data_IF_311159308323
#
_entry.id   IF_311159308323
#
_cell.length_a   1.000
_cell.length_b   1.000
_cell.length_c   1.000
_cell.angle_alpha   90.00
_cell.angle_beta   90.00
_cell.angle_gamma   90.00
#
_symmetry.space_group_name_H-M   'P 1'
#
loop_
_entity.id
_entity.type
_entity.pdbx_description
1 polymer ?
#
# COMPACT_ATOMS: atom_id res chain seq x y z
N UNK A 1 0.44 16.37 -2.16
CA UNK A 1 1.46 15.88 -3.06
C UNK A 1 0.72 15.53 -4.13
N UNK A 2 0.46 15.44 -5.07
CA UNK A 2 0.05 14.36 -6.47
C UNK A 2 1.64 13.24 -6.72
N UNK A 3 1.34 12.08 -6.88
CA UNK A 3 2.65 11.11 -7.35
C UNK A 3 2.01 10.30 -8.36
N UNK A 4 3.03 10.34 -8.97
CA UNK A 4 2.88 8.84 -10.27
C UNK A 4 3.54 7.55 -9.53
N UNK A 5 2.77 6.03 -10.19
CA UNK A 5 2.57 5.27 -9.49
C UNK A 5 3.63 4.43 -10.67
N UNK A 6 3.93 2.78 -10.16
CA UNK A 6 4.38 1.65 -11.06
C UNK A 6 4.09 0.64 -10.08
N UNK A 7 4.15 -0.57 -11.14
CA UNK A 7 3.90 -1.53 -10.98
C UNK A 7 5.15 -2.30 -10.81
N UNK A 8 5.46 -2.94 -9.46
CA UNK A 8 6.47 -3.91 -9.76
C UNK A 8 6.74 -5.00 -10.55
N UNK A 9 7.94 -5.27 -10.94
CA UNK A 9 8.08 -6.25 -12.19
C UNK A 9 7.86 -7.80 -11.47
N UNK A 10 7.85 -7.31 -10.31
CA UNK A 10 7.85 -9.36 -9.65
C UNK A 10 6.28 -8.96 -8.83
N UNK A 11 5.32 -10.50 -8.52
CA UNK A 11 4.72 -10.50 -7.73
C UNK A 11 5.05 -11.14 -6.49
N UNK A 12 5.47 -10.51 -4.97
CA UNK A 12 5.69 -11.20 -3.95
C UNK A 12 4.18 -11.72 -3.37
N UNK A 13 3.23 -11.79 -3.65
CA UNK A 13 2.12 -12.12 -3.13
C UNK A 13 1.70 -10.86 -2.50
N UNK A 14 1.94 -9.50 -2.65
CA UNK A 14 0.91 -8.61 -2.38
C UNK A 14 1.12 -7.61 -3.64
N UNK A 15 -0.54 -7.05 -3.76
CA UNK A 15 -0.59 -6.25 -4.91
C UNK A 15 -0.30 -4.94 -4.19
N UNK A 16 1.02 -4.46 -4.81
CA UNK A 16 1.38 -2.97 -4.16
C UNK A 16 1.64 -2.08 -5.23
N UNK A 17 1.78 -0.60 -5.37
CA UNK A 17 2.24 0.27 -6.25
C UNK A 17 3.34 0.50 -5.83
N UNK A 18 4.28 0.97 -6.39
CA UNK A 18 5.81 1.45 -6.19
C UNK A 18 5.73 3.02 -6.56
N UNK A 19 6.20 3.90 -5.67
CA UNK A 19 6.56 5.00 -6.31
C UNK A 19 7.29 5.35 -7.15
N UNK A 20 7.13 6.12 -8.17
CA UNK A 20 7.89 6.37 -9.08
C UNK A 20 8.69 7.46 -9.13
N UNK A 21 8.74 8.58 -8.63
CA UNK A 21 9.73 9.71 -8.03
C UNK A 21 9.55 9.53 -6.07
N UNK A 22 10.07 9.37 -5.51
CA UNK A 22 10.24 9.53 -4.08
C UNK A 22 11.05 10.25 -3.34
N UNK A 23 11.84 10.86 -4.01
CA UNK A 23 12.52 12.34 -3.55
C UNK A 23 11.53 12.84 -2.34
N UNK A 24 10.43 13.77 -2.57
CA UNK A 24 9.40 14.57 -2.04
C UNK A 24 8.96 13.49 -0.74
N UNK A 25 9.25 12.08 -0.85
CA UNK A 25 8.81 11.20 0.08
C UNK A 25 9.66 11.10 1.13
N UNK A 26 10.89 11.10 0.41
CA UNK A 26 12.20 11.00 1.74
C UNK A 26 12.87 12.09 1.81
N UNK A 27 12.10 13.77 1.65
CA UNK A 27 12.49 14.63 2.27
C UNK A 27 11.54 14.56 3.45
N UNK A 28 10.22 14.07 3.69
CA UNK A 28 9.58 14.02 4.56
C UNK A 28 9.93 12.80 5.55
N UNK A 29 10.89 12.06 5.23
CA UNK A 29 11.38 10.85 6.22
C UNK A 29 11.97 11.81 6.88
N UNK A 30 13.03 12.52 6.39
CA UNK A 30 14.19 12.61 7.19
C UNK A 30 13.18 14.06 8.18
N UNK A 31 12.31 14.64 7.82
CA UNK A 31 11.70 16.14 8.66
C UNK A 31 10.91 14.97 10.00
N UNK A 32 10.43 13.85 9.19
CA UNK A 32 10.07 12.89 10.39
C UNK A 32 10.97 12.54 11.29
N UNK A 33 12.30 12.24 11.35
CA UNK A 33 13.16 11.60 12.07
C UNK A 33 13.69 12.94 12.75
N UNK A 34 13.64 13.82 12.10
CA UNK A 34 14.14 14.81 13.43
C UNK A 34 13.17 15.28 14.15
N UNK A 35 12.07 15.26 14.13
CA UNK A 35 10.61 15.17 14.92
C UNK A 35 10.43 14.06 15.96
N UNK A 36 11.08 13.11 15.59
CA UNK A 36 10.86 12.09 16.11
C UNK A 36 12.22 10.95 16.20
N UNK A 37 12.68 11.43 16.55
CA UNK A 37 14.56 10.73 16.96
C UNK A 37 14.52 9.06 16.43
N UNK A 38 13.02 8.27 17.31
CA UNK A 38 13.48 7.04 17.50
C UNK A 38 13.00 6.21 16.58
N UNK A 39 11.97 6.79 15.41
CA UNK A 39 11.76 6.57 14.06
C UNK A 39 13.50 6.52 13.03
N UNK A 40 13.02 5.40 12.45
CA UNK A 40 13.31 4.82 11.23
C UNK A 40 12.90 5.14 9.86
N UNK A 41 13.54 5.50 8.86
CA UNK A 41 12.87 5.57 7.23
C UNK A 41 12.74 4.13 6.78
N UNK A 42 11.60 3.86 6.71
CA UNK A 42 11.31 2.60 5.04
C UNK A 42 11.89 2.55 4.24
N UNK A 43 12.88 1.95 3.88
CA UNK A 43 13.35 1.50 2.43
C UNK A 43 12.65 1.42 1.51
N UNK A 44 11.45 1.22 1.74
CA UNK A 44 10.63 0.61 0.50
C UNK A 44 9.52 0.96 0.30
N UNK A 45 9.19 2.20 -0.05
CA UNK A 45 8.17 3.07 -0.14
C UNK A 45 6.85 2.79 -1.49
N UNK A 46 6.04 2.27 -0.35
CA UNK A 46 4.81 1.86 -1.70
C UNK A 46 3.04 1.93 -1.15
N UNK A 47 2.40 1.76 -2.30
CA UNK A 47 0.92 1.59 -1.34
C UNK A 47 0.41 0.22 -1.73
N UNK A 48 -0.22 -0.30 -0.67
CA UNK A 48 -0.57 -1.48 -0.34
C UNK A 48 -1.77 -1.49 -0.96
N UNK A 49 -1.98 -2.62 -1.88
CA UNK A 49 -3.85 -2.65 -2.76
C UNK A 49 -4.62 -3.67 -2.57
N UNK A 50 -3.61 -4.52 -2.18
CA UNK A 50 -4.27 -6.04 -1.65
C UNK A 50 -3.22 -6.53 -1.05
N UNK A 51 -3.14 -6.70 0.67
CA UNK A 51 -2.19 -7.61 1.28
C UNK A 51 -1.96 -8.92 1.30
N UNK A 52 -0.90 -9.40 1.68
CA UNK A 52 -0.46 -10.98 1.25
C UNK A 52 -1.34 -11.76 1.45
N UNK A 53 -1.96 -11.76 2.04
CA UNK A 53 -3.01 -13.21 2.63
C UNK A 53 -4.14 -13.17 1.75
N UNK A 54 -4.63 -12.20 1.46
CA UNK A 54 -5.51 -12.37 0.36
C UNK A 54 -5.67 -12.37 -0.99
N UNK A 55 -4.55 -12.68 -1.92
CA UNK A 55 -4.90 -12.87 -2.94
C UNK A 55 -4.67 -14.61 -3.00
N UNK A 56 -3.98 -15.40 -2.31
CA UNK A 56 -4.36 -17.14 -1.83
C UNK A 56 -5.53 -16.83 -1.31
N UNK A 57 -6.41 -16.17 -1.10
CA UNK A 57 -7.87 -16.10 -0.73
C UNK A 57 -9.02 -16.67 -1.78
N UNK A 58 -8.05 -15.45 -2.95
CA UNK A 58 -9.17 -15.81 -3.92
C UNK A 58 -9.63 -17.31 -4.81
N UNK A 59 -9.89 -17.89 -4.93
CA UNK A 59 -10.10 -19.53 -4.84
C UNK A 59 -11.43 -19.81 -5.34
N UNK A 60 -11.46 -20.18 -6.76
CA UNK A 60 -12.84 -20.75 -7.48
C UNK A 60 -12.88 -22.64 -6.57
N UNK A 61 -14.16 -23.05 -7.04
CA UNK A 61 -14.67 -24.55 -6.99
C UNK A 61 -14.11 -25.23 -8.24
N UNK A 62 -13.41 -24.69 -8.97
CA UNK A 62 -12.66 -25.58 -10.44
C UNK A 62 -11.22 -25.36 -10.25
N UNK A 63 -11.06 -24.77 -8.80
CA UNK A 63 -9.08 -24.72 -8.55
C UNK A 63 -8.24 -23.66 -9.16
N UNK A 64 -9.03 -22.29 -9.37
CA UNK A 64 -8.29 -21.40 -9.70
C UNK A 64 -7.75 -20.66 -8.50
N UNK A 65 -6.58 -20.02 -8.55
CA UNK A 65 -5.86 -19.72 -7.42
C UNK A 65 -5.68 -17.85 -7.79
N UNK A 66 -6.15 -17.10 -7.29
CA UNK A 66 -5.37 -15.54 -7.21
C UNK A 66 -3.94 -15.57 -7.08
N UNK A 67 -3.44 -15.71 -6.50
CA UNK A 67 -2.16 -15.91 -6.28
C UNK A 67 -1.31 -16.47 -7.32
N UNK A 68 -1.66 -17.27 -8.51
CA UNK A 68 -1.29 -18.16 -9.28
C UNK A 68 -1.00 -17.42 -10.10
N UNK A 69 -2.81 -16.65 -10.80
CA UNK A 69 -2.93 -15.77 -11.51
C UNK A 69 -1.99 -14.20 -11.75
N UNK A 70 -2.40 -13.89 -10.53
CA UNK A 70 -1.38 -12.94 -10.37
C UNK A 70 0.12 -13.19 -10.29
N UNK A 71 0.21 -14.17 -10.28
CA UNK A 71 1.93 -14.30 -10.44
C UNK A 71 2.66 -14.63 -11.87
N UNK A 72 1.54 -15.41 -12.42
CA UNK A 72 1.59 -15.24 -14.34
C UNK A 72 1.63 -14.04 -15.07
N UNK A 73 0.39 -13.25 -14.83
CA UNK A 73 0.43 -11.75 -15.07
C UNK A 73 1.79 -10.78 -14.76
N UNK A 74 2.20 -10.87 -13.91
CA UNK A 74 3.29 -10.31 -13.34
C UNK A 74 4.98 -11.30 -13.98
N UNK A 75 4.65 -12.33 -14.11
CA UNK A 75 5.91 -13.39 -15.09
C UNK A 75 5.55 -13.02 -16.01
N UNK A 76 4.40 -12.82 -17.32
CA UNK A 76 4.73 -12.31 -18.83
C UNK A 76 4.76 -11.00 -18.92
N UNK A 77 4.67 -10.02 -18.10
CA UNK A 77 5.06 -8.56 -18.27
C UNK A 77 3.89 -7.97 -18.69
N UNK A 78 2.60 -8.93 -18.31
CA UNK A 78 1.30 -7.50 -18.85
C UNK A 78 1.05 -6.95 -18.07
N UNK A 79 1.15 -6.66 -16.23
CA UNK A 79 0.74 -5.92 -16.30
C UNK A 79 1.43 -4.60 -16.28
N UNK A 80 2.59 -3.83 -16.91
CA UNK A 80 3.28 -3.02 -17.61
C UNK A 80 2.51 -2.32 -18.76
N UNK A 81 1.24 -3.02 -19.28
CA UNK A 81 -0.04 -2.45 -19.82
C UNK A 81 -0.61 -1.95 -19.35
N UNK A 82 -1.15 -1.92 -17.91
CA UNK A 82 -2.29 -1.44 -17.31
C UNK A 82 -2.06 0.02 -16.87
N UNK A 83 -2.64 0.84 -17.60
CA UNK A 83 -2.69 2.56 -17.16
C UNK A 83 -3.33 2.57 -15.44
N UNK A 84 -2.12 3.16 -14.55
CA UNK A 84 -2.57 3.29 -13.25
C UNK A 84 -2.94 4.67 -13.07
N UNK A 85 -4.19 5.15 -12.14
CA UNK A 85 -4.26 6.44 -12.15
C UNK A 85 -3.23 7.33 -10.89
N UNK A 86 -3.00 8.65 -10.95
CA UNK A 86 -1.78 9.18 -10.52
C UNK A 86 -2.83 9.12 -8.80
N UNK A 87 -2.17 9.07 -7.85
CA UNK A 87 -2.22 9.42 -6.67
C UNK A 87 -2.29 10.57 -5.87
N UNK A 88 -3.40 11.22 -5.42
CA UNK A 88 -3.03 12.42 -4.24
C UNK A 88 -2.65 12.26 -2.94
N UNK A 89 -1.73 12.18 -2.48
CA UNK A 89 -1.23 12.03 -0.67
C UNK A 89 -1.92 13.57 0.06
N UNK A 90 -2.31 13.08 1.10
CA UNK A 90 -3.34 14.29 2.29
C UNK A 90 -2.00 14.29 3.24
N UNK A 91 -1.94 14.56 4.69
CA UNK A 91 -1.30 14.68 5.06
C UNK A 91 -1.05 13.27 6.14
N UNK A 92 0.43 13.94 7.21
CA UNK A 92 1.15 12.74 7.50
C UNK A 92 0.96 12.48 8.74
N UNK A 93 0.70 11.50 9.05
CA UNK A 93 0.04 10.61 10.40
C UNK A 93 0.62 10.09 11.36
N UNK A 94 0.25 9.67 12.51
CA UNK A 94 1.06 8.76 13.39
C UNK A 94 0.11 7.75 13.92
N UNK A 95 0.28 6.54 13.39
CA UNK A 95 -0.47 5.70 13.75
C UNK A 95 0.18 4.89 15.16
N UNK A 96 -0.93 3.68 15.84
CA UNK A 96 -0.65 3.03 16.89
C UNK A 96 -1.11 1.80 16.95
N UNK A 97 -0.46 0.53 16.55
CA UNK A 97 -0.74 -0.72 16.78
C UNK A 97 -0.21 -1.52 18.17
N UNK A 98 -1.49 -0.78 19.01
CA UNK A 98 -0.61 -0.85 20.82
C UNK A 98 -0.71 -2.84 21.26
N UNK A 99 -1.42 -3.71 20.14
CA UNK A 99 -1.51 -5.62 20.41
C UNK A 99 0.16 -5.97 19.76
N UNK A 100 0.38 -4.91 18.47
CA UNK A 100 1.94 -5.50 18.47
C UNK A 100 3.21 -4.53 18.95
N UNK A 101 3.15 -3.38 19.42
CA UNK A 101 3.69 -2.53 19.88
C UNK A 101 4.39 -1.72 18.54
N UNK A 102 3.80 -1.51 18.00
CA UNK A 102 4.25 -1.00 16.88
C UNK A 102 3.38 0.42 16.75
N UNK A 103 4.52 1.57 16.17
CA UNK A 103 4.25 2.92 15.92
C UNK A 103 4.65 3.14 14.63
N UNK A 104 4.15 4.04 13.43
CA UNK A 104 4.88 4.20 12.01
C UNK A 104 4.26 5.59 11.61
N UNK A 105 4.86 6.69 11.48
CA UNK A 105 4.34 7.19 10.70
C UNK A 105 3.91 7.29 9.22
N UNK A 106 2.74 7.46 8.61
CA UNK A 106 2.43 7.21 7.21
C UNK A 106 1.53 8.51 6.61
N UNK A 107 1.56 8.75 5.29
CA UNK A 107 1.08 9.50 4.92
C UNK A 107 -0.10 8.64 3.60
N UNK A 108 -1.50 9.45 3.99
CA UNK A 108 -2.59 8.65 3.59
C UNK A 108 -2.97 9.14 1.90
N UNK A 109 -3.81 8.55 1.33
CA UNK A 109 -4.10 8.37 -0.31
C UNK A 109 -5.58 9.13 -0.11
N UNK A 110 -5.77 10.21 -0.29
CA UNK A 110 -6.89 10.93 -0.54
C UNK A 110 -8.04 10.83 -1.69
N UNK A 111 -7.20 10.20 -2.22
CA UNK A 111 -8.30 9.85 -3.70
C UNK A 111 -8.43 7.89 -3.62
N UNK A 112 -8.68 7.72 -2.47
CA UNK A 112 -8.71 6.45 -2.34
C UNK A 112 -9.22 5.56 -3.06
N UNK A 113 -10.29 5.57 -3.96
CA UNK A 113 -11.28 5.48 -5.35
C UNK A 113 -9.84 4.98 -6.63
N UNK A 114 -9.09 5.85 -6.84
CA UNK A 114 -8.08 5.71 -7.36
C UNK A 114 -7.01 4.03 -7.04
N UNK A 115 -7.23 3.98 -5.62
CA UNK A 115 -6.00 2.40 -5.54
C UNK A 115 -7.50 1.53 -5.84
N UNK A 116 -8.41 1.93 -5.62
CA UNK A 116 -9.72 0.23 -5.51
C UNK A 116 -9.70 0.10 -7.45
N UNK A 117 -9.85 1.46 -8.07
CA UNK A 117 -9.25 1.32 -9.42
C UNK A 117 -8.32 0.63 -9.71
N UNK A 118 -7.39 0.59 -9.59
CA UNK A 118 -5.97 0.51 -10.12
C UNK A 118 -6.06 -1.00 -9.48
N UNK A 119 -6.43 -1.28 -8.13
CA UNK A 119 -6.25 -2.90 -7.91
C UNK A 119 -7.36 -3.64 -8.89
N UNK A 120 -8.71 -3.12 -9.39
CA UNK A 120 -9.57 -3.45 -9.65
C UNK A 120 -9.21 -3.91 -11.49
N UNK A 121 -8.05 -3.14 -11.90
CA UNK A 121 -7.79 -3.28 -13.34
C UNK A 121 -6.45 -4.57 -13.27
N UNK A 122 -5.78 -4.30 -12.24
CA UNK A 122 -4.98 -5.46 -12.07
C UNK A 122 -5.49 -6.75 -11.62
N UNK A 123 -6.21 -7.14 -10.96
CA UNK A 123 -7.60 -8.07 -11.20
C UNK A 123 -7.85 -8.65 -12.26
N UNK A 124 -8.34 -7.88 -13.00
CA UNK A 124 -9.00 -8.11 -14.37
C UNK A 124 -8.11 -8.84 -15.54
N UNK A 125 -7.04 -7.83 -15.15
CA UNK A 125 -5.83 -8.35 -16.37
C UNK A 125 -5.23 -9.66 -15.73
N UNK A 126 -5.07 -10.01 -14.47
CA UNK A 126 -5.18 -11.18 -14.04
C UNK A 126 -6.26 -12.20 -13.90
N UNK A 127 -7.17 -12.15 -14.98
CA UNK A 127 -8.29 -12.91 -14.97
C UNK A 127 -9.51 -12.84 -13.91
N UNK A 128 -8.86 -12.40 -13.17
CA UNK A 128 -10.13 -12.03 -11.87
C UNK A 128 -11.07 -11.24 -11.96
N UNK A 129 -12.40 -11.80 -10.76
CA UNK A 129 -13.74 -10.55 -11.27
C UNK A 129 -13.66 -9.89 -10.26
N UNK A 130 -13.26 -8.48 -9.99
CA UNK A 130 -13.16 -7.82 -8.76
C UNK A 130 -14.22 -8.27 -7.77
N UNK A 131 -15.80 -8.27 -8.56
CA UNK A 131 -16.92 -7.86 -7.49
C UNK A 131 -17.37 -9.78 -6.95
N UNK A 132 -16.44 -10.70 -7.39
CA UNK A 132 -16.30 -12.03 -6.59
C UNK A 132 -15.35 -12.23 -5.74
N UNK A 133 -14.76 -10.71 -5.04
CA UNK A 133 -14.14 -10.99 -4.24
C UNK A 133 -14.71 -10.23 -3.11
N UNK A 134 -14.86 -11.64 -2.12
CA UNK A 134 -15.26 -10.75 -0.75
C UNK A 134 -13.91 -10.68 0.01
N UNK A 135 -14.30 -9.52 0.21
CA UNK A 135 -13.05 -8.60 1.42
C UNK A 135 -13.66 -8.67 3.19
N UNK A 136 -13.06 -9.75 3.51
CA UNK A 136 -13.37 -9.31 5.25
C UNK A 136 -12.64 -8.22 5.73
N UNK A 137 -13.07 -7.94 6.90
CA UNK A 137 -12.08 -7.13 7.34
C UNK A 137 -11.11 -7.30 8.45
N UNK A 138 -10.09 -6.82 8.42
CA UNK A 138 -9.86 -5.18 8.41
C UNK A 138 -9.49 -4.77 6.66
N UNK A 139 -9.84 -5.62 5.45
CA UNK A 139 -8.92 -5.47 4.21
C UNK A 139 -10.18 -4.80 3.23
N UNK A 140 -11.44 -5.14 4.28
CA UNK A 140 -12.68 -4.05 3.68
C UNK A 140 -12.72 -2.35 3.62
N UNK A 141 -12.47 -2.34 4.78
CA UNK A 141 -12.29 -0.87 5.38
C UNK A 141 -11.04 -0.15 5.49
N UNK A 142 -9.53 -0.95 4.79
CA UNK A 142 -8.33 -0.37 4.41
C UNK A 142 -8.52 0.92 4.34
N UNK A 143 -7.42 1.37 5.38
CA UNK A 143 -7.06 3.20 4.47
C UNK A 143 -5.49 2.98 3.32
N UNK A 144 -6.03 3.64 1.92
CA UNK A 144 -4.52 3.43 1.65
C UNK A 144 -3.48 4.49 1.80
N UNK A 145 -2.45 3.98 2.38
CA UNK A 145 -1.48 5.13 3.22
C UNK A 145 0.24 4.25 2.16
N UNK A 146 1.16 5.38 2.35
CA UNK A 146 2.50 4.88 2.39
C UNK A 146 2.62 5.13 3.82
N UNK A 147 3.96 4.08 4.20
CA UNK A 147 4.21 3.89 5.47
C UNK A 147 5.53 4.63 5.14
N UNK A 148 5.96 5.74 5.84
CA UNK A 148 7.34 6.57 5.80
C UNK A 148 8.53 6.19 7.02
N UNK A 149 8.19 5.54 8.08
CA UNK A 149 8.61 5.53 9.03
C UNK A 149 8.39 4.68 10.26
N UNK A 150 8.96 3.73 10.84
CA UNK A 150 8.67 2.98 12.15
C UNK A 150 9.68 2.90 12.93
N UNK A 151 9.74 2.49 14.07
CA UNK A 151 10.94 1.83 14.93
C UNK A 151 11.86 1.00 14.89
N UNK A 152 12.11 0.46 13.33
CA UNK A 152 13.09 0.36 13.18
C UNK A 152 13.49 -0.24 11.71
N UNK A 153 13.44 0.59 10.68
CA UNK A 153 13.25 0.66 9.77
C UNK A 153 12.79 -0.25 8.73
N UNK A 154 12.42 -1.41 9.37
CA UNK A 154 11.69 -2.89 8.24
C UNK A 154 10.06 -2.42 7.91
N UNK A 155 9.66 -2.45 6.59
CA UNK A 155 8.53 -2.08 6.50
C UNK A 155 7.42 -3.29 6.66
N UNK A 156 8.25 -4.26 7.39
CA UNK A 156 6.89 -5.54 7.90
C UNK A 156 6.64 -5.14 9.14
N UNK A 157 7.58 -4.37 9.66
CA UNK A 157 6.81 -3.26 11.16
C UNK A 157 5.92 -2.20 11.26
N UNK A 158 5.77 -1.96 10.22
CA UNK A 158 4.99 -0.25 9.87
C UNK A 158 3.40 -1.26 10.34
N UNK A 159 2.56 -0.52 10.91
CA UNK A 159 0.88 -0.28 10.85
C UNK A 159 0.56 -1.10 9.23
N UNK A 160 -0.04 -2.38 9.59
CA UNK A 160 -0.84 -2.91 8.21
C UNK A 160 -2.25 -1.82 7.86
N UNK A 161 -2.70 -1.60 9.10
CA UNK A 161 -4.27 -1.54 8.86
C UNK A 161 -4.12 0.29 9.65
N UNK A 162 -4.24 1.57 9.29
CA UNK A 162 -4.03 2.95 10.26
C UNK A 162 -5.46 3.03 10.66
N UNK A 163 -5.98 3.78 11.39
CA UNK A 163 -7.19 4.08 11.69
C UNK A 163 -7.33 5.57 11.55
N UNK A 164 -8.56 5.49 11.09
CA UNK A 164 -9.27 7.12 11.09
C UNK A 164 -8.85 8.26 12.34
N UNK A 165 -8.90 7.99 13.11
CA UNK A 165 -8.40 8.65 14.42
C UNK A 165 -7.12 9.17 14.98
N UNK A 166 -5.94 8.33 13.63
CA UNK A 166 -4.62 8.42 14.06
C UNK A 166 -4.23 10.06 13.73
N UNK A 167 -3.35 10.17 14.70
CA UNK A 167 -3.03 12.00 15.22
C UNK A 167 -2.19 12.36 14.05
N UNK A 168 -2.89 13.52 13.38
CA UNK A 168 -2.13 14.51 12.48
C UNK A 168 -0.89 14.78 13.21
N UNK A 169 0.29 15.07 12.24
CA UNK A 169 1.16 15.25 12.60
C UNK A 169 1.44 17.09 11.66
N UNK A 170 1.37 17.97 13.05
CA UNK A 170 0.70 19.62 12.44
C UNK A 170 2.66 20.27 11.91
N UNK A 171 3.22 19.80 12.27
CA UNK A 171 4.63 20.28 12.02
C UNK A 171 4.98 20.06 10.43
N UNK A 172 4.21 18.61 9.83
CA UNK A 172 4.98 18.30 8.66
C UNK A 172 3.47 18.31 7.45
N UNK A 173 3.32 19.30 6.69
CA UNK A 173 2.33 19.40 5.82
C UNK A 173 3.11 19.23 4.68
N UNK A 174 1.89 18.71 3.45
CA UNK A 174 3.06 17.46 2.40
C UNK A 174 1.86 18.05 1.62
#
# INVERSE_FOLDING_TARGET
MRIKTILSSKFTGIIQLAIQDESGLRDLQDRIVELYSDQQPVPKLHVTLLHQSYPKKITSKDGFRGDKALKTLFKSGEQMAIELPSLQLDDVKIGFDLTKDRRSTYIEVKNSEACIVARNLILKAAGIDPVSIVLEEPEASRVFHISLTNLDGNGGASIAYPQAGDKLIKEIVA
#
